data_IF_489303457052
#
_entry.id   IF_489303457052
#
_cell.length_a   1.000
_cell.length_b   1.000
_cell.length_c   1.000
_cell.angle_alpha   90.00
_cell.angle_beta   90.00
_cell.angle_gamma   90.00
#
_symmetry.space_group_name_H-M   'P 1'
#
loop_
_entity.id
_entity.type
_entity.pdbx_description
1 polymer ?
#
# COMPACT_ATOMS: atom_id res chain seq x y z
N UNK A 1 12.21 12.37 -35.14
CA UNK A 1 11.54 11.37 -34.77
C UNK A 1 12.72 11.14 -33.45
N UNK A 2 11.60 10.76 -32.33
CA UNK A 2 12.82 10.81 -30.89
C UNK A 2 12.49 8.82 -31.15
N UNK A 3 13.76 8.56 -30.88
CA UNK A 3 14.54 6.85 -30.77
C UNK A 3 13.83 6.24 -29.29
N UNK A 4 12.58 5.46 -29.87
CA UNK A 4 12.20 4.67 -27.96
C UNK A 4 13.43 3.68 -27.56
N UNK A 5 13.73 4.20 -26.63
CA UNK A 5 14.89 3.20 -26.22
C UNK A 5 14.23 1.98 -25.32
N UNK A 6 14.19 0.94 -26.16
CA UNK A 6 13.93 -0.62 -25.29
C UNK A 6 13.99 -0.58 -23.91
N UNK A 7 13.33 -0.61 -22.76
CA UNK A 7 13.84 -0.67 -21.56
C UNK A 7 13.48 -2.15 -21.02
N UNK A 8 13.20 -2.87 -21.98
CA UNK A 8 12.89 -4.21 -21.34
C UNK A 8 14.56 -5.11 -21.27
N UNK A 9 15.67 -4.66 -20.94
CA UNK A 9 16.70 -4.75 -20.42
C UNK A 9 17.10 -4.17 -19.12
N UNK A 10 15.92 -2.98 -18.53
CA UNK A 10 16.26 -2.55 -17.58
C UNK A 10 16.20 -3.26 -16.28
N UNK A 11 16.20 -4.01 -15.43
CA UNK A 11 16.27 -4.83 -14.77
C UNK A 11 16.88 -3.96 -13.36
N UNK A 12 15.83 -3.10 -12.20
CA UNK A 12 16.53 -2.48 -11.29
C UNK A 12 17.57 -3.18 -10.78
N UNK A 13 18.80 -2.92 -10.66
CA UNK A 13 19.58 -3.40 -9.96
C UNK A 13 19.80 -2.56 -8.53
N UNK A 14 18.75 -2.71 -7.97
CA UNK A 14 18.41 -2.31 -6.33
C UNK A 14 19.58 -3.32 -5.53
N UNK A 15 20.07 -2.77 -4.67
CA UNK A 15 20.75 -3.80 -3.53
C UNK A 15 19.38 -4.08 -2.89
N UNK A 16 18.31 -4.67 -3.00
CA UNK A 16 17.36 -4.67 -2.07
C UNK A 16 16.49 -5.63 -3.12
N UNK A 17 15.72 -6.31 -2.61
CA UNK A 17 14.46 -7.15 -3.05
C UNK A 17 13.03 -6.32 -3.13
N UNK A 18 12.25 -6.65 -3.44
CA UNK A 18 11.09 -5.58 -3.42
C UNK A 18 10.43 -6.24 -2.25
N UNK A 19 10.81 -7.66 -1.73
CA UNK A 19 10.18 -8.41 -0.50
C UNK A 19 10.93 -7.25 1.00
N UNK A 20 12.15 -7.12 0.72
CA UNK A 20 12.71 -6.24 1.58
C UNK A 20 12.62 -4.96 2.09
N UNK A 21 11.83 -4.18 1.35
CA UNK A 21 10.89 -3.18 1.16
C UNK A 21 9.69 -3.14 1.80
N UNK A 22 8.93 -3.88 1.24
CA UNK A 22 7.52 -4.05 2.15
C UNK A 22 7.56 -4.54 3.56
N UNK A 23 8.65 -5.24 3.91
CA UNK A 23 9.08 -5.73 5.35
C UNK A 23 9.43 -4.80 6.10
N UNK A 24 10.56 -3.93 5.90
CA UNK A 24 10.95 -2.71 6.44
C UNK A 24 9.82 -1.70 6.65
N UNK A 25 9.07 -1.35 5.83
CA UNK A 25 8.07 -0.48 5.84
C UNK A 25 6.90 -1.30 6.94
N UNK A 26 6.17 -2.24 6.92
CA UNK A 26 5.94 -2.70 7.54
C UNK A 26 5.96 -3.00 9.01
N UNK A 27 7.20 -3.22 9.43
CA UNK A 27 7.90 -3.38 10.85
C UNK A 27 8.18 -1.41 11.34
N UNK A 28 8.42 -0.51 10.12
CA UNK A 28 9.20 0.57 10.54
C UNK A 28 7.86 1.68 10.75
N UNK A 29 6.20 1.02 10.21
CA UNK A 29 5.36 1.86 9.71
C UNK A 29 4.72 2.06 10.98
N UNK A 30 4.67 0.93 12.04
CA UNK A 30 3.84 0.95 13.24
C UNK A 30 4.13 2.01 14.40
N UNK A 31 5.74 2.20 14.38
CA UNK A 31 6.43 3.20 14.95
C UNK A 31 6.65 4.31 14.80
N UNK A 32 6.20 4.82 13.67
CA UNK A 32 5.73 6.07 12.74
C UNK A 32 4.56 6.79 13.32
N UNK A 33 4.85 8.18 13.34
CA UNK A 33 3.84 9.00 14.10
C UNK A 33 2.65 9.13 13.20
N UNK A 34 2.72 8.16 11.37
CA UNK A 34 1.58 7.90 10.76
C UNK A 34 1.15 6.73 11.08
N UNK A 35 2.06 5.74 11.80
CA UNK A 35 0.82 4.52 12.31
C UNK A 35 0.63 4.45 13.43
N UNK A 36 1.14 5.42 14.37
CA UNK A 36 0.73 6.20 15.40
C UNK A 36 -0.85 6.71 15.41
N UNK A 37 -1.31 7.53 14.57
CA UNK A 37 -2.40 8.34 14.08
C UNK A 37 -3.26 6.95 13.62
N UNK A 38 -2.77 6.48 13.01
CA UNK A 38 -3.52 5.46 12.04
C UNK A 38 -3.92 4.11 13.48
N UNK A 39 -3.38 4.69 14.41
CA UNK A 39 -3.50 3.17 14.77
C UNK A 39 -4.98 3.89 16.04
N UNK A 40 -4.86 5.13 16.40
CA UNK A 40 -5.51 5.80 16.99
C UNK A 40 -7.30 6.25 16.21
N UNK A 41 -7.19 6.48 15.27
CA UNK A 41 -7.74 6.94 14.48
C UNK A 41 -8.97 5.82 14.02
N UNK A 42 -10.58 5.35 14.20
CA UNK A 42 -11.27 4.59 13.67
C UNK A 42 -11.43 4.83 12.14
N UNK A 43 -10.50 4.70 11.47
CA UNK A 43 -10.38 5.22 9.51
C UNK A 43 -11.32 4.25 9.52
N UNK A 44 -11.78 2.72 9.29
CA UNK A 44 -13.00 2.04 8.96
C UNK A 44 -14.06 2.62 9.12
N UNK A 45 -14.28 2.78 10.56
CA UNK A 45 -15.54 3.52 10.78
C UNK A 45 -16.08 4.61 10.62
N UNK A 46 -15.05 5.85 10.38
CA UNK A 46 -15.15 7.10 10.01
C UNK A 46 -15.09 6.76 7.98
N UNK A 47 -15.11 5.96 7.48
CA UNK A 47 -15.04 5.78 5.97
C UNK A 47 -16.51 5.14 5.75
N UNK A 48 -16.79 4.28 6.59
CA UNK A 48 -18.59 4.00 6.50
C UNK A 48 -19.16 5.49 6.58
N UNK A 49 -19.29 5.73 7.79
CA UNK A 49 -20.03 7.23 8.23
C UNK A 49 -19.90 8.24 7.41
N UNK A 50 -18.76 8.49 6.21
CA UNK A 50 -18.91 9.24 5.08
C UNK A 50 -19.15 8.72 4.26
N UNK A 51 -19.87 7.93 4.02
CA UNK A 51 -20.14 7.09 2.92
C UNK A 51 -19.01 6.68 1.97
N UNK A 52 -17.91 6.64 2.15
CA UNK A 52 -16.90 6.51 1.10
C UNK A 52 -16.48 5.17 1.02
N UNK A 53 -16.91 4.40 2.36
CA UNK A 53 -16.79 2.63 1.47
C UNK A 53 -18.54 2.25 2.36
N UNK A 54 -19.04 1.40 1.19
CA UNK A 54 -19.91 0.27 1.46
C UNK A 54 -19.88 -0.70 1.97
N UNK A 55 -20.52 -1.23 3.35
CA UNK A 55 -20.40 -2.52 3.07
C UNK A 55 -20.86 -3.63 2.07
N UNK A 56 -21.80 -3.34 1.16
CA UNK A 56 -22.49 -3.99 -0.01
C UNK A 56 -21.09 -4.10 -0.99
N UNK A 57 -20.25 -3.43 -0.99
CA UNK A 57 -18.85 -3.29 -1.82
C UNK A 57 -17.89 -3.88 -1.08
N UNK A 58 -17.93 -4.99 -0.37
CA UNK A 58 -17.24 -6.27 0.08
C UNK A 58 -17.16 -6.89 -0.67
N UNK A 59 -16.15 -7.24 -1.65
CA UNK A 59 -16.36 -8.93 -2.52
C UNK A 59 -16.37 -9.69 -1.28
N UNK A 60 -17.45 -10.61 -1.40
CA UNK A 60 -17.84 -12.07 -0.90
C UNK A 60 -16.64 -12.68 -0.94
N UNK A 61 -15.56 -12.94 0.15
CA UNK A 61 -15.14 -14.08 0.67
C UNK A 61 -15.98 -14.77 -0.10
N UNK A 62 -15.03 -15.84 -0.80
CA UNK A 62 -15.75 -17.23 -1.25
C UNK A 62 -15.41 -18.05 -0.28
N UNK A 63 -16.66 -19.42 -0.01
CA UNK A 63 -16.12 -20.04 0.98
C UNK A 63 -14.83 -21.17 0.30
#
# INVERSE_FOLDING_TARGET
>A
MAKVQNFSGISPDLPFTEFDFYELYRRTFATSELGKIRKRLPLGEMAENFGLISKSMRAKKGR
#
